data_IF_381416154729
#
_entry.id   IF_381416154729
#
_cell.length_a   1.000
_cell.length_b   1.000
_cell.length_c   1.000
_cell.angle_alpha   90.00
_cell.angle_beta   90.00
_cell.angle_gamma   90.00
#
_symmetry.space_group_name_H-M   'P 1'
#
loop_
_entity.id
_entity.type
_entity.pdbx_description
1 polymer ?
#
# COMPACT_ATOMS: atom_id res chain seq x y z
N UNK A 1 -5.26 -9.21 -11.35
CA UNK A 1 -3.79 -9.04 -10.29
C UNK A 1 -2.62 -10.11 -11.44
N UNK A 2 -1.93 -9.37 -12.17
CA UNK A 2 -0.61 -10.12 -12.49
C UNK A 2 0.32 -10.86 -11.64
N UNK A 3 0.52 -11.61 -11.76
CA UNK A 3 1.61 -12.91 -11.38
C UNK A 3 3.08 -13.27 -12.35
N UNK A 4 4.27 -12.98 -11.16
CA UNK A 4 5.43 -13.31 -11.60
C UNK A 4 5.96 -14.18 -10.91
N UNK A 5 6.64 -15.73 -11.77
CA UNK A 5 7.15 -16.77 -11.39
C UNK A 5 9.04 -16.33 -11.34
N UNK A 6 9.57 -16.39 -9.97
CA UNK A 6 10.99 -16.00 -9.79
C UNK A 6 11.02 -17.01 -8.86
N UNK A 7 11.96 -18.06 -9.91
CA UNK A 7 12.11 -19.70 -9.00
C UNK A 7 11.38 -20.22 -8.97
N UNK A 8 10.90 -20.84 -7.67
CA UNK A 8 10.15 -21.55 -6.87
C UNK A 8 8.34 -20.89 -6.52
N UNK A 9 8.99 -19.80 -6.62
CA UNK A 9 8.02 -18.77 -5.65
C UNK A 9 6.93 -17.93 -6.97
N UNK A 10 6.10 -17.90 -6.23
CA UNK A 10 4.76 -16.82 -7.09
C UNK A 10 4.62 -15.73 -6.27
N UNK A 11 4.89 -14.53 -7.35
CA UNK A 11 4.67 -12.60 -6.82
C UNK A 11 3.68 -12.42 -7.44
N UNK A 12 2.36 -11.75 -7.09
CA UNK A 12 1.87 -10.54 -7.18
C UNK A 12 2.37 -9.77 -7.67
N UNK A 13 2.41 -8.52 -8.59
CA UNK A 13 2.92 -7.68 -9.40
C UNK A 13 2.00 -6.66 -8.70
N UNK A 14 2.60 -5.84 -7.30
CA UNK A 14 1.88 -5.13 -6.55
C UNK A 14 2.21 -3.30 -7.64
N UNK A 15 1.22 -2.95 -8.73
CA UNK A 15 2.08 -1.86 -9.34
C UNK A 15 1.69 -0.36 -8.65
N UNK A 16 0.76 -0.71 -7.82
CA UNK A 16 0.02 0.64 -7.40
C UNK A 16 1.30 1.11 -6.23
N UNK A 17 1.67 -0.16 -5.31
CA UNK A 17 2.95 0.26 -4.15
C UNK A 17 4.34 0.01 -4.90
N UNK A 18 4.92 -0.35 -6.11
CA UNK A 18 5.55 -0.40 -6.65
C UNK A 18 6.85 -1.35 -5.85
N UNK A 19 6.10 -2.75 -5.80
CA UNK A 19 6.52 -4.16 -5.45
C UNK A 19 5.85 -5.35 -5.92
N UNK A 20 6.88 -6.45 -5.73
CA UNK A 20 6.27 -7.60 -5.75
C UNK A 20 5.93 -8.09 -4.30
N UNK A 21 5.25 -9.08 -3.82
CA UNK A 21 4.65 -9.73 -2.27
C UNK A 21 4.22 -11.24 -3.07
N UNK A 22 4.93 -11.70 -2.15
CA UNK A 22 4.92 -13.15 -2.12
C UNK A 22 4.03 -13.44 -1.88
N UNK A 23 3.13 -14.87 -3.18
CA UNK A 23 1.51 -15.41 -3.06
C UNK A 23 1.85 -16.99 -2.31
N UNK A 24 1.16 -17.55 -1.45
CA UNK A 24 -0.17 -17.14 -0.87
C UNK A 24 0.87 -16.46 0.39
N UNK A 25 1.60 -16.41 1.03
CA UNK A 25 2.29 -16.57 2.15
C UNK A 25 2.32 -14.97 2.67
N UNK A 26 2.42 -13.93 1.47
CA UNK A 26 2.86 -12.82 1.60
C UNK A 26 4.19 -12.01 2.63
N UNK A 27 5.00 -13.33 2.91
CA UNK A 27 6.30 -12.99 4.31
C UNK A 27 7.37 -12.21 3.62
N UNK A 28 7.46 -12.59 1.86
CA UNK A 28 8.62 -11.93 1.16
C UNK A 28 7.75 -10.89 0.35
N UNK A 29 8.64 -9.63 0.66
CA UNK A 29 8.07 -8.32 -0.03
C UNK A 29 9.44 -7.75 -0.96
N UNK A 30 9.36 -7.23 -2.25
CA UNK A 30 10.79 -6.45 -2.43
C UNK A 30 9.90 -5.57 -3.32
N UNK A 31 10.85 -4.44 -3.15
CA UNK A 31 10.33 -3.10 -4.02
C UNK A 31 11.14 -2.88 -5.02
N UNK A 32 10.53 -2.67 -6.37
CA UNK A 32 11.12 -2.37 -7.18
C UNK A 32 12.56 -1.20 -6.59
N UNK A 33 12.29 0.26 -6.26
CA UNK A 33 13.34 0.56 -5.45
C UNK A 33 14.38 -0.06 -5.00
N UNK A 34 14.50 -0.91 -4.65
CA UNK A 34 15.73 -1.73 -3.55
C UNK A 34 16.56 -2.58 -5.07
N UNK A 35 15.74 -2.57 -6.23
CA UNK A 35 16.61 -3.49 -6.97
C UNK A 35 17.34 -2.48 -8.15
N UNK A 36 18.08 -2.58 -8.77
CA UNK A 36 19.12 -2.45 -10.15
C UNK A 36 18.98 -2.37 -11.18
N UNK A 37 18.19 -1.13 -11.90
CA UNK A 37 17.54 -0.92 -13.30
C UNK A 37 18.80 -1.32 -14.36
N UNK A 38 18.38 -2.46 -15.04
CA UNK A 38 19.67 -2.91 -15.93
C UNK A 38 18.59 -3.15 -17.33
N UNK A 39 19.49 -2.71 -18.67
CA UNK A 39 19.00 -2.76 -20.03
C UNK A 39 17.45 -3.74 -19.91
N UNK A 40 17.72 -4.72 -19.80
CA UNK A 40 16.20 -5.98 -19.58
C UNK A 40 15.43 -5.53 -18.90
N UNK A 41 15.50 -4.67 -17.13
CA UNK A 41 14.62 -4.58 -16.44
C UNK A 41 15.25 -4.37 -15.49
N UNK A 42 14.68 -4.88 -14.42
CA UNK A 42 15.26 -4.70 -12.39
C UNK A 42 16.10 -6.06 -12.18
N UNK A 43 17.27 -5.79 -11.80
CA UNK A 43 18.42 -6.86 -11.33
C UNK A 43 18.64 -6.77 -10.05
N UNK A 44 18.22 -7.71 -8.88
CA UNK A 44 18.64 -7.75 -8.19
C UNK A 44 19.03 -9.66 -7.40
N UNK A 45 19.14 -9.81 -6.43
CA UNK A 45 19.90 -11.05 -5.92
C UNK A 45 19.16 -11.65 -4.59
N UNK A 46 18.82 -13.11 -5.08
CA UNK A 46 18.24 -13.80 -3.55
C UNK A 46 19.67 -14.51 -2.72
N UNK A 47 19.69 -14.13 -1.52
CA UNK A 47 20.13 -14.99 -1.05
C UNK A 47 20.01 -16.68 -0.62
N UNK A 48 20.61 -17.77 0.07
CA UNK A 48 19.72 -19.09 0.26
C UNK A 48 18.66 -18.94 0.79
N UNK A 49 18.17 -18.41 1.46
CA UNK A 49 17.07 -18.18 2.43
C UNK A 49 15.89 -17.22 1.72
N UNK A 50 15.95 -16.61 0.39
CA UNK A 50 14.81 -16.62 -0.12
C UNK A 50 14.92 -14.48 -0.36
N UNK A 51 16.03 -14.27 0.51
CA UNK A 51 16.19 -12.77 1.18
C UNK A 51 17.26 -11.89 -0.19
N UNK A 52 16.91 -10.42 -0.44
CA UNK A 52 17.09 -9.92 -0.68
C UNK A 52 18.75 -9.47 -0.38
N UNK A 53 19.80 -10.25 -1.14
CA UNK A 53 21.25 -9.65 -0.59
C UNK A 53 22.30 -9.39 -1.28
N UNK A 54 23.14 -8.63 -1.35
CA UNK A 54 24.27 -8.36 -1.92
C UNK A 54 25.57 -9.75 -1.73
N UNK A 55 25.93 -9.70 -2.55
CA UNK A 55 27.66 -10.55 -2.43
C UNK A 55 27.91 -11.48 -3.06
N UNK A 56 28.87 -12.05 -2.63
CA UNK A 56 28.90 -13.78 -3.45
C UNK A 56 28.71 -14.64 -2.82
N UNK A 57 28.14 -15.45 -3.53
CA UNK A 57 26.81 -16.84 -2.72
C UNK A 57 25.76 -16.44 -3.24
N UNK A 58 25.43 -15.03 -3.98
CA UNK A 58 23.62 -15.67 -4.16
C UNK A 58 23.57 -15.15 -5.74
N UNK A 59 22.15 -15.61 -5.87
CA UNK A 59 21.32 -16.28 -7.70
C UNK A 59 21.14 -14.65 -7.88
N UNK A 60 21.73 -13.83 -8.88
CA UNK A 60 20.90 -13.35 -9.18
C UNK A 60 19.96 -13.06 -10.63
N UNK A 61 19.13 -12.97 -10.46
CA UNK A 61 17.45 -12.98 -10.87
C UNK A 61 17.21 -11.16 -11.83
N UNK A 62 16.70 -11.04 -13.17
CA UNK A 62 16.31 -9.84 -14.10
C UNK A 62 14.89 -10.22 -14.11
N UNK A 63 14.10 -9.19 -13.65
CA UNK A 63 12.77 -9.37 -14.11
C UNK A 63 12.57 -8.28 -15.05
N UNK A 64 11.19 -8.66 -16.20
CA UNK A 64 10.88 -7.11 -16.95
C UNK A 64 10.49 -5.85 -15.96
N UNK A 65 10.63 -5.16 -17.01
CA UNK A 65 9.81 -3.58 -16.39
C UNK A 65 8.39 -3.74 -15.59
N UNK A 66 8.19 -2.61 -15.18
CA UNK A 66 6.80 -2.85 -14.71
C UNK A 66 5.71 -2.24 -15.91
N UNK A 67 6.13 -1.52 -16.76
CA UNK A 67 5.33 -1.72 -17.59
C UNK A 67 5.16 -2.64 -18.73
N UNK A 68 5.90 -3.69 -18.72
CA UNK A 68 5.93 -5.16 -18.95
C UNK A 68 5.31 -6.01 -18.50
N UNK A 69 5.42 -6.11 -16.86
CA UNK A 69 4.77 -6.79 -16.50
C UNK A 69 2.95 -6.83 -16.02
N UNK A 70 2.65 -5.27 -15.73
CA UNK A 70 1.50 -5.34 -16.17
C UNK A 70 1.61 -4.27 -16.70
N UNK A 71 1.37 -4.09 -17.98
CA UNK A 71 1.30 -2.62 -18.99
C UNK A 71 -0.53 -2.40 -18.03
N UNK A 72 -1.43 -3.06 -18.20
CA UNK A 72 -3.09 -2.70 -17.73
C UNK A 72 -3.00 -1.39 -16.73
N UNK A 73 -2.08 -2.80 -16.00
CA UNK A 73 -1.92 -1.89 -14.06
C UNK A 73 -1.40 -0.39 -14.12
N UNK A 74 0.02 -0.47 -15.00
CA UNK A 74 0.65 1.03 -15.38
C UNK A 74 0.28 1.87 -15.94
N UNK A 75 -0.69 1.36 -17.05
CA UNK A 75 -1.48 2.76 -17.64
C UNK A 75 -2.60 3.02 -17.27
N UNK A 76 -3.22 2.09 -16.04
CA UNK A 76 -4.29 2.84 -14.80
C UNK A 76 -3.60 3.96 -13.92
N UNK A 77 -2.26 3.51 -13.16
CA UNK A 77 -1.64 4.19 -12.26
C UNK A 77 -1.53 6.01 -12.70
N UNK A 78 -1.05 5.65 -14.16
CA UNK A 78 -0.74 6.95 -15.05
C UNK A 78 -1.79 7.50 -15.43
N UNK A 79 -2.80 7.06 -15.88
CA UNK A 79 -3.40 7.41 -16.41
C UNK A 79 -3.52 7.79 -18.15
N UNK A 80 -2.90 7.21 -18.51
CA UNK A 80 -2.89 6.71 -19.71
C UNK A 80 -3.07 5.24 -20.62
N UNK A 81 -3.56 5.57 -21.92
CA UNK A 81 -3.25 4.28 -22.57
C UNK A 81 -2.61 3.38 -22.30
N UNK A 82 -2.93 1.59 -22.55
CA UNK A 82 -1.99 0.83 -22.30
C UNK A 82 -0.66 0.96 -23.99
N UNK A 83 -1.37 1.14 -25.17
CA UNK A 83 -0.23 1.43 -25.96
C UNK A 83 0.26 2.87 -26.09
N UNK A 84 0.17 3.87 -25.52
CA UNK A 84 1.49 5.26 -25.12
C UNK A 84 1.85 4.77 -24.17
N UNK A 85 2.19 3.41 -23.67
CA UNK A 85 3.37 2.94 -22.39
C UNK A 85 4.33 3.39 -23.02
N UNK A 86 5.36 3.81 -22.13
CA UNK A 86 6.37 3.64 -22.92
C UNK A 86 7.67 2.48 -22.91
N UNK A 87 8.71 1.79 -23.73
CA UNK A 87 9.52 1.02 -22.77
C UNK A 87 10.08 0.87 -21.85
N UNK A 88 10.44 1.88 -21.28
CA UNK A 88 11.11 1.54 -19.59
C UNK A 88 9.92 2.64 -18.26
N UNK A 89 10.52 2.32 -16.95
CA UNK A 89 9.33 2.55 -16.39
C UNK A 89 9.78 4.30 -15.98
N UNK A 90 11.16 4.14 -15.85
CA UNK A 90 11.36 5.45 -15.76
C UNK A 90 11.53 6.84 -16.99
N UNK A 91 10.88 6.43 -18.37
CA UNK A 91 10.71 7.25 -19.02
C UNK A 91 8.73 7.71 -18.62
N UNK A 92 8.23 7.35 -17.99
CA UNK A 92 6.80 7.75 -17.58
C UNK A 92 6.75 8.84 -17.09
N UNK A 93 5.82 9.82 -17.35
CA UNK A 93 5.69 11.29 -16.63
C UNK A 93 4.16 11.07 -15.45
N UNK A 94 4.38 12.16 -15.05
CA UNK A 94 3.00 12.09 -14.16
C UNK A 94 2.03 13.28 -15.27
N UNK A 95 0.56 13.25 -14.73
CA UNK A 95 -0.19 13.87 -15.76
C UNK A 95 -0.23 14.70 -14.46
N UNK A 96 0.45 16.32 -15.50
CA UNK A 96 0.04 17.46 -15.01
C UNK A 96 -1.25 18.57 -14.62
N UNK A 97 -2.37 17.82 -15.36
CA UNK A 97 -3.64 17.89 -15.09
C UNK A 97 -3.65 17.97 -13.90
N UNK A 98 -3.71 16.52 -13.40
CA UNK A 98 -4.28 16.21 -11.95
C UNK A 98 -3.51 16.67 -10.69
N UNK A 99 -2.21 16.99 -11.22
CA UNK A 99 -0.98 17.54 -10.18
C UNK A 99 -1.80 18.53 -10.30
N UNK A 100 -1.52 19.97 -11.22
CA UNK A 100 -2.63 21.47 -11.11
C UNK A 100 -3.82 21.49 -10.55
N UNK A 101 -4.97 20.39 -10.25
CA UNK A 101 -6.07 20.23 -10.07
C UNK A 101 -6.02 19.84 -8.43
N UNK A 102 -4.79 19.13 -7.84
CA UNK A 102 -4.68 19.06 -6.47
C UNK A 102 -3.89 20.53 -6.01
N UNK A 103 -3.03 20.61 -6.76
CA UNK A 103 -2.37 22.01 -6.03
C UNK A 103 -3.61 23.34 -6.08
N UNK A 104 -4.74 22.81 -7.06
CA UNK A 104 -6.20 23.73 -6.71
C UNK A 104 -6.84 23.78 -5.81
N UNK A 105 -6.78 22.60 -4.72
CA UNK A 105 -7.37 22.35 -3.68
C UNK A 105 -8.43 21.15 -3.75
N UNK A 106 -7.96 20.50 -4.86
CA UNK A 106 -9.04 19.31 -4.98
C UNK A 106 -8.33 17.86 -4.10
N UNK A 107 -8.73 17.39 -3.24
CA UNK A 107 -8.35 16.62 -2.46
C UNK A 107 -8.56 15.03 -3.20
N UNK A 108 -7.72 14.41 -3.01
CA UNK A 108 -7.80 12.82 -3.04
C UNK A 108 -8.67 12.00 -2.92
N UNK A 109 -9.62 11.50 -3.91
CA UNK A 109 -10.40 10.42 -3.09
C UNK A 109 -9.95 8.82 -3.51
N UNK A 110 -10.15 8.18 -2.00
CA UNK A 110 -9.52 6.85 -2.27
C UNK A 110 -10.72 5.90 -1.72
N UNK A 111 -11.22 4.62 -2.60
CA UNK A 111 -12.57 3.88 -2.29
C UNK A 111 -11.85 2.84 -1.43
N UNK A 112 -12.78 2.14 -0.12
CA UNK A 112 -12.39 1.24 0.84
C UNK A 112 -13.28 0.64 0.51
N UNK A 113 -14.07 -0.71 0.05
CA UNK A 113 -15.00 -1.28 -0.29
C UNK A 113 -16.01 -0.50 -1.05
N UNK A 114 -17.36 -0.48 -0.32
CA UNK A 114 -18.40 0.49 -0.90
C UNK A 114 -18.30 1.82 0.02
N UNK A 115 -17.11 2.49 0.23
CA UNK A 115 -17.40 3.76 0.87
C UNK A 115 -15.80 4.41 0.18
N UNK A 116 -16.03 5.97 -0.65
CA UNK A 116 -15.30 7.00 -0.67
C UNK A 116 -15.08 7.74 0.94
N UNK A 117 -13.41 8.25 0.72
CA UNK A 117 -12.89 8.44 1.50
C UNK A 117 -11.99 9.88 0.83
N UNK A 118 -12.17 11.27 1.75
CA UNK A 118 -11.24 12.11 1.31
C UNK A 118 -9.78 11.97 1.90
N UNK A 119 -8.79 11.52 0.88
CA UNK A 119 -7.33 11.58 1.45
C UNK A 119 -7.02 13.48 1.97
N UNK A 120 -7.10 13.29 3.39
CA UNK A 120 -6.68 14.78 3.94
C UNK A 120 -5.42 14.73 4.81
N UNK A 121 -4.30 14.31 3.80
CA UNK A 121 -3.19 14.70 4.92
C UNK A 121 -2.56 15.87 5.45
N UNK A 122 -3.15 16.61 5.75
CA UNK A 122 -2.52 17.72 6.83
C UNK A 122 -3.42 17.57 8.30
N UNK A 123 -4.51 16.80 7.86
CA UNK A 123 -5.66 16.41 8.86
C UNK A 123 -4.51 15.04 9.53
N UNK A 124 -4.15 14.47 8.73
CA UNK A 124 -3.80 12.94 8.67
C UNK A 124 -4.74 11.92 8.48
N UNK A 125 -6.39 12.11 8.12
CA UNK A 125 -7.06 11.63 7.86
C UNK A 125 -7.62 10.57 6.87
N UNK A 126 -8.13 9.74 6.72
CA UNK A 126 -9.45 9.65 5.60
C UNK A 126 -10.74 9.88 5.92
N UNK A 127 -11.23 11.21 5.41
CA UNK A 127 -12.41 11.33 5.80
C UNK A 127 -13.30 10.85 5.05
N UNK A 128 -14.66 10.09 5.55
CA UNK A 128 -15.52 10.08 4.50
C UNK A 128 -16.36 10.82 3.87
N UNK A 129 -16.79 10.60 2.47
CA UNK A 129 -17.36 11.62 1.47
C UNK A 129 -18.72 12.18 2.09
N UNK A 130 -19.54 10.74 2.50
CA UNK A 130 -20.80 11.27 2.60
C UNK A 130 -21.22 10.60 4.10
N UNK A 131 -20.27 9.94 5.08
CA UNK A 131 -20.99 9.70 6.39
C UNK A 131 -19.84 10.43 7.53
N UNK A 132 -21.35 11.63 7.43
CA UNK A 132 -20.91 12.67 9.00
C UNK A 132 -21.26 11.53 10.26
N UNK A 133 -20.99 10.64 10.62
CA UNK A 133 -20.99 9.85 11.97
C UNK A 133 -19.95 9.61 12.20
N UNK A 134 -18.44 9.36 11.69
CA UNK A 134 -17.26 9.16 12.11
C UNK A 134 -16.49 10.43 11.85
N UNK A 135 -15.49 10.82 12.15
CA UNK A 135 -14.46 11.68 11.97
C UNK A 135 -13.35 11.37 10.73
N UNK A 136 -13.22 9.85 10.60
CA UNK A 136 -12.46 9.18 9.73
C UNK A 136 -11.74 8.14 10.20
N UNK A 137 -10.71 7.43 9.15
CA UNK A 137 -9.66 6.40 10.12
C UNK A 137 -8.05 7.63 10.06
N UNK A 138 -7.78 7.89 11.29
CA UNK A 138 -6.32 8.31 11.48
C UNK A 138 -5.45 7.47 10.87
N UNK A 139 -4.71 7.82 10.01
CA UNK A 139 -3.54 7.02 8.78
C UNK A 139 -2.12 7.11 10.09
N UNK A 140 -2.15 8.18 11.14
CA UNK A 140 -0.98 7.83 11.90
C UNK A 140 -1.06 6.65 13.04
N UNK A 141 -2.26 6.18 13.45
CA UNK A 141 -2.44 4.86 14.20
C UNK A 141 -2.86 3.91 13.80
N UNK A 142 -1.97 3.77 12.05
CA UNK A 142 -2.78 2.27 11.01
C UNK A 142 -0.89 1.73 11.10
N UNK A 143 -0.99 0.60 11.41
CA UNK A 143 0.20 -0.27 11.29
C UNK A 143 0.90 -0.07 10.06
N UNK A 144 2.19 -0.05 9.19
CA UNK A 144 2.80 -0.39 8.21
C UNK A 144 3.41 -1.90 8.07
N UNK A 145 3.34 -2.10 6.92
CA UNK A 145 3.67 -3.62 6.65
C UNK A 145 5.43 -3.40 6.77
N UNK A 146 6.23 -4.74 6.74
CA UNK A 146 7.44 -4.76 7.15
C UNK A 146 8.31 -3.99 5.76
N UNK A 147 7.66 -3.89 4.24
CA UNK A 147 8.64 -3.25 3.37
C UNK A 147 8.48 -1.47 3.25
N UNK A 148 7.31 -1.30 4.33
CA UNK A 148 7.10 0.49 4.49
C UNK A 148 6.25 0.97 3.75
N UNK A 149 5.88 -0.02 2.73
CA UNK A 149 4.48 0.57 1.41
C UNK A 149 3.72 0.97 1.29
N UNK A 150 2.59 -0.15 2.58
CA UNK A 150 1.13 -0.15 2.81
C UNK A 150 0.78 -0.37 4.56
N UNK A 151 -0.23 0.67 4.75
CA UNK A 151 -0.65 0.57 6.09
C UNK A 151 -1.54 -0.61 6.29
N UNK A 152 -1.66 -1.54 6.89
CA UNK A 152 -2.64 -2.56 7.05
C UNK A 152 -3.65 -2.48 8.24
N UNK A 153 -4.62 -2.89 8.37
CA UNK A 153 -5.49 -2.97 9.61
C UNK A 153 -6.82 -3.72 8.98
N UNK A 154 -7.98 -4.06 10.09
CA UNK A 154 -8.82 -4.18 9.98
C UNK A 154 -10.61 -3.25 9.78
N UNK A 155 -11.05 -3.34 8.37
CA UNK A 155 -11.88 -2.32 8.61
C UNK A 155 -13.62 -2.93 8.86
N UNK A 156 -14.18 -1.75 9.13
CA UNK A 156 -15.43 -2.31 9.38
C UNK A 156 -16.32 -1.88 8.69
N UNK A 157 -16.40 -2.62 7.83
CA UNK A 157 -17.77 -1.93 6.36
C UNK A 157 -19.03 -1.48 6.57
N UNK A 158 -19.36 -1.37 8.04
CA UNK A 158 -20.83 -0.90 7.92
C UNK A 158 -20.60 0.39 8.93
N UNK A 159 -19.10 0.26 9.59
CA UNK A 159 -18.97 1.47 10.56
C UNK A 159 -18.19 2.58 10.43
N UNK A 160 -17.45 2.12 8.90
CA UNK A 160 -16.45 3.11 8.04
C UNK A 160 -15.18 3.11 9.19
N UNK A 161 -15.00 2.42 9.82
CA UNK A 161 -13.78 2.63 10.73
C UNK A 161 -13.04 1.26 10.91
N UNK A 162 -11.67 1.55 11.56
CA UNK A 162 -10.90 1.08 11.97
C UNK A 162 -11.78 -0.02 13.03
N UNK A 163 -11.56 -1.71 12.80
CA UNK A 163 -12.07 -2.37 13.98
C UNK A 163 -10.43 -2.84 14.90
N UNK A 164 -10.80 -2.28 15.89
CA UNK A 164 -9.55 -2.90 16.65
C UNK A 164 -9.33 -4.39 17.58
N UNK A 165 -8.62 -4.99 16.96
CA UNK A 165 -8.22 -6.30 17.52
C UNK A 165 -8.16 -6.39 18.75
N UNK A 166 -9.12 -7.75 19.16
CA UNK A 166 -8.57 -8.27 20.68
C UNK A 166 -7.87 -9.79 20.63
N UNK A 167 -6.95 -9.74 21.13
CA UNK A 167 -5.61 -11.19 21.22
C UNK A 167 -7.01 -12.42 21.88
N UNK A 168 -8.29 -12.24 22.02
CA UNK A 168 -8.68 -13.44 23.18
C UNK A 168 -9.80 -13.73 22.03
N UNK A 169 -9.89 -13.39 20.85
CA UNK A 169 -10.99 -13.56 19.45
C UNK A 169 -11.00 -14.35 18.95
N UNK A 170 -12.26 -15.29 18.83
CA UNK A 170 -12.54 -16.90 18.68
C UNK A 170 -13.16 -17.11 17.61
N UNK A 171 -13.71 -16.20 16.38
CA UNK A 171 -13.98 -15.78 15.51
C UNK A 171 -13.61 -14.91 14.52
N UNK A 172 -14.02 -14.60 13.21
CA UNK A 172 -13.95 -13.94 12.43
C UNK A 172 -14.93 -12.76 12.32
N UNK A 173 -15.02 -11.15 12.22
CA UNK A 173 -16.21 -11.01 13.04
C UNK A 173 -16.91 -10.52 11.54
N UNK A 174 -18.40 -10.48 11.98
CA UNK A 174 -19.02 -10.34 10.71
C UNK A 174 -18.86 -8.77 10.07
N UNK A 175 -18.99 -8.29 9.09
CA UNK A 175 -18.41 -7.36 8.40
C UNK A 175 -17.08 -6.32 8.86
N UNK A 176 -16.23 -7.48 9.32
CA UNK A 176 -14.42 -6.86 9.39
C UNK A 176 -14.12 -7.77 7.95
N UNK A 177 -13.12 -6.75 7.24
CA UNK A 177 -12.57 -7.17 6.47
C UNK A 177 -10.79 -6.81 6.46
N UNK A 178 -9.87 -7.50 6.07
CA UNK A 178 -8.54 -6.96 6.22
C UNK A 178 -8.18 -6.24 5.38
N UNK A 179 -7.72 -4.69 5.08
CA UNK A 179 -7.35 -3.94 3.94
C UNK A 179 -5.77 -3.53 3.96
N UNK A 180 -5.54 -3.15 2.51
CA UNK A 180 -4.32 -2.78 2.87
C UNK A 180 -4.66 -0.98 1.91
N UNK A 181 -3.74 -0.36 2.05
CA UNK A 181 -3.77 0.91 1.63
C UNK A 181 -2.46 1.44 2.00
N UNK A 182 -2.19 2.35 0.36
CA UNK A 182 -1.11 3.02 -0.10
C UNK A 182 -0.30 3.67 1.16
N UNK A 183 0.69 3.85 1.57
CA UNK A 183 1.21 4.91 2.46
C UNK A 183 1.54 6.74 1.88
N UNK A 184 1.37 7.25 2.60
CA UNK A 184 1.43 8.87 2.26
C UNK A 184 1.98 9.42 1.37
N UNK A 185 2.80 9.06 0.64
CA UNK A 185 3.22 9.34 -0.69
C UNK A 185 2.97 9.21 -1.73
N UNK A 186 2.19 7.53 -1.71
CA UNK A 186 1.44 7.39 -3.20
C UNK A 186 -0.16 7.50 -2.79
N UNK A 187 -0.95 7.76 -1.74
CA UNK A 187 -1.87 8.60 -1.38
C UNK A 187 -2.26 9.96 -1.69
N UNK A 188 -1.53 10.56 -1.79
CA UNK A 188 -1.52 12.34 -2.12
C UNK A 188 -0.09 12.29 -2.07
N UNK A 189 0.71 12.07 -2.94
CA UNK A 189 2.30 12.72 -3.71
C UNK A 189 2.21 14.19 -3.22
N UNK A 190 1.15 15.05 -3.53
CA UNK A 190 1.63 16.34 -3.34
C UNK A 190 1.05 16.51 -2.21
N UNK A 191 -0.01 16.50 -1.37
CA UNK A 191 0.12 16.51 0.21
C UNK A 191 1.27 16.19 1.01
N UNK A 192 2.23 14.75 0.78
CA UNK A 192 2.98 14.25 1.18
C UNK A 192 4.26 15.44 0.92
N UNK A 193 4.62 15.81 -0.40
CA UNK A 193 5.23 16.69 -0.67
C UNK A 193 5.85 18.17 0.36
N UNK A 194 4.20 18.21 0.13
CA UNK A 194 3.78 19.83 1.11
C UNK A 194 4.05 19.60 2.66
N UNK A 195 4.07 18.49 3.08
CA UNK A 195 4.03 18.00 4.89
C UNK A 195 5.67 18.03 4.87
N UNK A 196 6.60 16.97 3.60
CA UNK A 196 7.76 16.84 4.16
C UNK A 196 9.13 18.01 3.92
N UNK A 197 8.22 19.30 3.73
CA UNK A 197 9.07 20.28 3.22
C UNK A 197 10.28 20.19 2.13
N UNK A 198 9.76 19.43 1.05
CA UNK A 198 10.94 19.39 0.22
C UNK A 198 10.08 20.79 -1.12
N UNK A 199 8.45 21.30 -0.70
CA UNK A 199 7.71 22.24 -1.15
C UNK A 199 7.73 24.00 -0.45
N UNK A 200 8.31 23.89 0.63
CA UNK A 200 8.36 24.85 1.57
C UNK A 200 8.39 25.49 1.08
N UNK A 201 9.76 25.97 -0.13
CA UNK A 201 9.95 26.79 -1.27
C UNK A 201 8.90 27.21 -2.04
N UNK A 202 7.99 25.83 -2.35
CA UNK A 202 6.17 26.36 -3.59
C UNK A 202 5.71 26.83 -2.34
N UNK A 203 5.34 26.59 -1.35
CA UNK A 203 4.15 27.08 -0.76
C UNK A 203 4.60 29.03 -0.44
N UNK A 204 5.70 28.76 -0.42
CA UNK A 204 6.21 30.43 0.12
C UNK A 204 6.28 31.34 -1.61
N UNK A 205 6.80 30.63 -3.04
CA UNK A 205 6.81 30.76 -3.99
C UNK A 205 5.50 30.94 -4.95
N UNK A 206 4.83 30.10 -4.47
CA UNK A 206 3.41 29.98 -5.36
C UNK A 206 2.04 29.48 -4.46
N UNK A 207 1.54 30.39 -3.58
CA UNK A 207 0.38 30.60 -2.38
C UNK A 207 -0.44 29.96 -3.44
N UNK A 208 -0.86 28.78 -2.80
CA UNK A 208 -1.94 27.76 -3.08
C UNK A 208 -3.31 28.42 -3.61
N UNK A 209 -3.95 28.19 -4.18
CA UNK A 209 -4.93 28.25 -4.58
C UNK A 209 -5.54 29.54 -5.68
N UNK A 210 -4.64 29.88 -6.56
CA UNK A 210 -5.11 30.79 -7.65
C UNK A 210 -4.51 29.76 -8.94
N UNK A 211 -5.43 29.79 -10.36
CA UNK A 211 -5.42 28.80 -11.04
C UNK A 211 -4.24 29.57 -12.32
N UNK A 212 -4.24 30.60 -11.98
CA UNK A 212 -2.96 31.44 -12.90
C UNK A 212 -1.86 31.64 -11.97
N UNK A 213 -1.82 31.18 -11.06
CA UNK A 213 -0.21 31.01 -10.16
C UNK A 213 0.11 29.30 -10.51
N UNK A 214 -1.01 28.73 -10.70
CA UNK A 214 -0.69 27.43 -10.60
C UNK A 214 -0.18 26.95 -12.45
N UNK A 215 -0.95 27.70 -12.69
CA UNK A 215 -0.34 27.13 -14.16
C UNK A 215 1.36 27.10 -14.66
N UNK A 216 1.43 28.93 -13.99
CA UNK A 216 3.05 29.06 -14.06
C UNK A 216 4.20 28.22 -13.21
N UNK A 217 3.47 27.57 -12.48
CA UNK A 217 4.71 26.41 -11.79
C UNK A 217 5.51 25.99 -13.20
N UNK A 218 6.88 26.46 -13.09
CA UNK A 218 7.99 25.61 -13.91
C UNK A 218 8.03 24.74 -12.83
N UNK A 219 7.54 23.00 -13.04
CA UNK A 219 7.47 22.25 -12.19
C UNK A 219 9.58 21.56 -12.52
N UNK A 220 10.18 22.09 -13.33
CA UNK A 220 11.15 21.58 -13.41
C UNK A 220 12.00 22.43 -12.34
N UNK A 221 12.29 23.64 -12.04
CA UNK A 221 12.64 24.32 -11.45
C UNK A 221 12.27 23.86 -9.61
N UNK A 222 11.61 23.19 -9.29
CA UNK A 222 10.89 22.75 -8.28
C UNK A 222 11.71 21.68 -7.77
N UNK A 223 12.18 20.86 -8.77
CA UNK A 223 13.31 19.14 -8.17
C UNK A 223 12.30 18.46 -8.00
N UNK A 224 10.63 18.30 -8.17
CA UNK A 224 10.01 17.50 -7.72
C UNK A 224 9.87 16.39 -9.04
N UNK A 225 10.19 16.95 -10.15
CA UNK A 225 9.82 16.19 -11.10
C UNK A 225 10.00 14.87 -11.20
N UNK A 226 11.06 14.19 -10.89
CA UNK A 226 11.14 12.94 -10.26
C UNK A 226 10.48 11.99 -9.52
N UNK A 227 9.99 13.15 -8.39
CA UNK A 227 9.25 12.38 -7.44
C UNK A 227 8.16 11.87 -8.04
N UNK A 228 7.33 13.39 -8.69
CA UNK A 228 5.86 13.55 -9.41
C UNK A 228 5.97 11.97 -10.81
N UNK A 229 7.31 11.77 -11.12
CA UNK A 229 7.03 10.94 -12.26
C UNK A 229 7.01 9.68 -11.70
N UNK A 230 7.47 9.36 -10.61
CA UNK A 230 7.49 8.41 -9.49
C UNK A 230 6.16 7.89 -9.03
N UNK A 231 6.12 8.60 -8.36
CA UNK A 231 4.79 8.45 -7.68
C UNK A 231 3.45 9.99 -8.22
N UNK A 232 3.07 9.47 -9.35
CA UNK A 232 1.94 10.06 -10.33
C UNK A 232 0.59 10.86 -9.43
N UNK A 233 0.25 11.83 -9.44
CA UNK A 233 -0.83 11.61 -8.81
C UNK A 233 -2.37 11.10 -9.54
N UNK A 234 -3.05 10.90 -8.50
CA UNK A 234 -4.35 9.83 -9.16
C UNK A 234 -5.87 9.78 -8.76
N UNK A 235 -6.30 10.24 -9.33
CA UNK A 235 -8.03 10.52 -8.53
C UNK A 235 -8.92 8.82 -8.19
N UNK A 236 -8.25 7.51 -8.70
CA UNK A 236 -8.81 6.12 -8.98
C UNK A 236 -8.19 5.49 -7.66
N UNK A 237 -7.90 5.60 -6.54
CA UNK A 237 -6.95 4.81 -6.08
C UNK A 237 -7.99 3.86 -4.84
N UNK A 238 -7.64 2.59 -4.91
CA UNK A 238 -8.63 1.99 -4.36
C UNK A 238 -7.63 1.04 -3.07
N UNK A 239 -8.52 0.69 -1.96
CA UNK A 239 -8.25 -0.44 -1.18
C UNK A 239 -7.57 -2.03 -1.29
N UNK A 240 -6.69 -2.26 -1.20
CA UNK A 240 -6.72 -3.95 -1.51
C UNK A 240 -7.43 -4.68 -0.57
N UNK A 241 -8.35 -5.44 -0.77
CA UNK A 241 -9.04 -6.38 0.61
C UNK A 241 -8.61 -7.49 0.39
N UNK A 242 -7.54 -7.96 1.02
CA UNK A 242 -6.81 -9.27 1.46
C UNK A 242 -7.76 -10.28 1.65
N UNK A 243 -7.70 -11.72 1.35
CA UNK A 243 -7.85 -12.78 2.15
C UNK A 243 -7.67 -13.08 3.61
N UNK A 244 -8.70 -13.67 4.40
CA UNK A 244 -8.54 -13.79 5.74
C UNK A 244 -6.95 -14.67 5.64
N UNK A 245 -6.94 -15.64 4.91
CA UNK A 245 -5.51 -16.64 4.91
C UNK A 245 -4.42 -16.13 4.22
N UNK A 246 -4.55 -14.76 4.12
CA UNK A 246 -3.39 -14.10 3.61
C UNK A 246 -2.54 -12.81 5.28
N UNK A 247 -3.49 -13.44 5.91
CA UNK A 247 -2.86 -13.02 7.44
C UNK A 247 -2.82 -13.87 8.59
N UNK A 248 -2.13 -12.90 9.55
CA UNK A 248 -2.00 -14.29 11.25
C UNK A 248 -3.33 -14.38 11.81
N UNK A 249 -4.42 -13.71 11.27
CA UNK A 249 -5.24 -13.56 11.91
C UNK A 249 -6.48 -15.00 12.34
N UNK A 250 -5.98 -16.04 11.34
CA UNK A 250 -6.60 -17.46 11.28
C UNK A 250 -6.18 -18.27 12.51
N UNK A 251 -4.85 -18.22 12.56
CA UNK A 251 -3.65 -18.84 13.28
C UNK A 251 -4.04 -18.63 14.78
N UNK A 252 -3.83 -16.89 15.05
CA UNK A 252 -4.14 -16.60 16.57
C UNK A 252 -5.95 -17.01 16.85
N UNK A 253 -7.09 -17.11 15.83
CA UNK A 253 -8.30 -17.86 16.45
C UNK A 253 -8.33 -18.56 16.78
N UNK A 254 -7.24 -19.82 16.24
CA UNK A 254 -7.38 -21.57 16.19
C UNK A 254 -6.73 -21.61 17.41
N UNK A 255 -5.93 -20.76 17.60
CA UNK A 255 -5.01 -20.80 18.87
C UNK A 255 -5.57 -20.45 20.20
N UNK A 256 -6.50 -19.68 20.11
CA UNK A 256 -7.44 -19.33 21.44
C UNK A 256 -8.51 -19.92 21.17
N UNK A 257 -9.38 -20.89 20.35
CA UNK A 257 -10.05 -21.89 20.74
C UNK A 257 -9.50 -23.21 21.21
N UNK A 258 -7.97 -23.70 20.69
CA UNK A 258 -7.58 -24.52 21.48
C UNK A 258 -6.94 -24.25 23.09
N UNK A 259 -6.59 -22.82 23.56
CA UNK A 259 -6.64 -22.64 25.03
C UNK A 259 -7.92 -22.87 25.34
N UNK A 260 -8.79 -22.05 24.79
CA UNK A 260 -10.13 -22.75 25.80
C UNK A 260 -10.81 -24.06 25.66
N UNK A 261 -10.56 -24.67 25.04
CA UNK A 261 -11.00 -26.29 25.38
C UNK A 261 -10.03 -26.59 25.77
N UNK A 262 -8.68 -26.17 26.18
CA UNK A 262 -7.66 -27.15 27.31
C UNK A 262 -8.24 -26.88 28.66
N UNK A 263 -8.72 -25.15 28.96
CA UNK A 263 -9.61 -24.66 30.47
C UNK A 263 -10.26 -25.57 30.76
N UNK A 264 -11.42 -25.57 29.28
CA UNK A 264 -12.85 -26.55 29.85
C UNK A 264 -12.49 -28.22 29.78
N UNK A 265 -11.52 -28.63 29.50
CA UNK A 265 -11.07 -30.21 30.26
C UNK A 265 -11.01 -30.49 31.89
N UNK A 266 -12.15 -31.07 32.44
CA UNK A 266 -11.92 -31.40 33.65
C UNK A 266 -11.03 -32.07 34.05
N UNK A 267 -9.92 -31.35 34.80
CA UNK A 267 -8.68 -31.87 35.17
C UNK A 267 -9.97 -33.29 36.18
N UNK A 268 -9.00 -34.24 35.73
CA UNK A 268 -9.25 -35.59 36.63
C UNK A 268 -9.23 -36.12 37.71
N UNK A 269 -9.82 -36.18 38.34
CA UNK A 269 -10.12 -36.25 39.76
C UNK A 269 -9.05 -37.55 39.65
N UNK A 270 -7.92 -36.93 40.55
CA UNK A 270 -6.44 -38.73 40.67
C UNK A 270 -7.24 -39.12 42.45
N UNK A 271 -8.41 -39.96 41.80
CA UNK A 271 -8.55 -40.91 42.86
C UNK A 271 -7.31 -41.57 43.66
N UNK A 272 -7.18 -40.96 44.40
CA UNK A 272 -5.53 -41.61 46.07
C UNK A 272 -6.38 -42.71 46.22
N UNK A 273 -5.90 -44.06 46.02
CA UNK A 273 -6.82 -45.07 46.33
C UNK A 273 -5.46 -45.66 47.81
N UNK A 274 -6.39 -45.33 48.56
CA UNK A 274 -5.71 -45.13 50.12
C UNK A 274 -5.88 -46.41 50.39
N UNK A 275 -4.81 -46.81 51.17
CA UNK A 275 -4.70 -48.35 51.30
C UNK A 275 -5.27 -48.98 52.10
#
# INVERSE_FOLDING_TARGET
MKTLKISNTEYIVDIDNNRLVESPSRNCILRFQDMKEVPEGYAFNFDADGKLAGGKGTNQHIIPFMVQLDPEGMAKKYGIEPQSLPAKDRDLKFNKQLLEERVGGKLPVFKIHDQDFIVDLRLGLLRPVNDFSTMGIELRELDIDQSGTVYQFLYHTKKHDVFLWNENMQAIPKNVIPVEIPVDHVLDPFGFAMRMSEMGGLSSRYPMGRKEDIEKIDWNATGLIGFFNEYPQRNNIEATVLRWDQTSIPEIISSNLAKTKQVERPKAKNKRRGL
#
